data_IF_678024319331
#
_entry.id   IF_678024319331
#
_cell.length_a   1.000
_cell.length_b   1.000
_cell.length_c   1.000
_cell.angle_alpha   90.00
_cell.angle_beta   90.00
_cell.angle_gamma   90.00
#
_symmetry.space_group_name_H-M   'P 1'
#
loop_
_entity.id
_entity.type
_entity.pdbx_description
1 polymer ?
#
# COMPACT_ATOMS: atom_id res chain seq x y z
N UNK A 1 11.96 -17.03 -2.80
CA UNK A 1 11.19 -15.41 -3.34
C UNK A 1 10.41 -15.84 -4.93
N UNK A 2 11.34 -16.18 -5.47
CA UNK A 2 10.69 -16.46 -6.94
C UNK A 2 9.52 -17.17 -7.01
N UNK A 3 8.86 -18.23 -6.37
CA UNK A 3 7.84 -18.73 -5.88
C UNK A 3 6.70 -18.18 -5.77
N UNK A 4 7.04 -17.02 -4.54
CA UNK A 4 6.27 -15.84 -3.91
C UNK A 4 5.85 -15.15 -5.22
N UNK A 5 6.51 -14.51 -5.93
CA UNK A 5 6.24 -13.64 -7.04
C UNK A 5 5.96 -14.20 -7.97
N UNK A 6 5.58 -15.49 -8.68
CA UNK A 6 4.83 -16.24 -9.65
C UNK A 6 3.47 -16.07 -9.04
N UNK A 7 3.58 -16.64 -7.68
CA UNK A 7 2.22 -16.77 -6.80
C UNK A 7 1.13 -15.54 -6.64
N UNK A 8 1.79 -14.29 -6.85
CA UNK A 8 1.39 -12.81 -6.75
C UNK A 8 0.94 -12.69 -8.06
N UNK A 9 1.78 -13.10 -8.87
CA UNK A 9 1.66 -12.68 -10.24
C UNK A 9 0.52 -13.56 -11.12
N UNK A 10 -0.18 -14.67 -10.40
CA UNK A 10 -1.12 -15.30 -10.61
C UNK A 10 -2.07 -14.83 -10.65
N UNK A 11 -2.33 -14.67 -9.13
CA UNK A 11 -3.23 -13.83 -7.97
C UNK A 11 -3.36 -12.46 -9.03
N UNK A 12 -2.74 -12.01 -9.02
CA UNK A 12 -3.05 -10.20 -9.95
C UNK A 12 -3.90 -10.70 -11.48
N UNK A 13 -3.26 -12.01 -11.77
CA UNK A 13 -3.96 -12.32 -13.28
C UNK A 13 -5.73 -12.45 -13.17
N UNK A 14 -5.77 -13.38 -11.73
CA UNK A 14 -7.27 -14.00 -11.68
C UNK A 14 -8.05 -12.59 -11.30
N UNK A 15 -7.58 -11.97 -10.46
CA UNK A 15 -8.43 -10.63 -9.26
C UNK A 15 -8.26 -9.43 -10.72
N UNK A 16 -7.52 -9.26 -11.45
CA UNK A 16 -7.89 -8.26 -13.12
C UNK A 16 -9.09 -9.22 -13.50
N UNK A 17 -9.49 -10.61 -13.91
CA UNK A 17 -10.30 -11.56 -14.20
C UNK A 17 -11.55 -10.84 -13.75
N UNK A 18 -11.40 -11.22 -11.88
CA UNK A 18 -12.73 -11.05 -11.36
C UNK A 18 -12.88 -9.56 -11.72
N UNK A 19 -12.35 -8.66 -11.71
CA UNK A 19 -12.79 -7.14 -11.70
C UNK A 19 -13.62 -6.92 -12.84
N UNK A 20 -13.07 -7.46 -13.91
CA UNK A 20 -13.82 -7.27 -15.04
C UNK A 20 -15.34 -8.43 -15.53
N UNK A 21 -15.62 -9.42 -14.93
CA UNK A 21 -16.11 -10.31 -15.12
C UNK A 21 -17.45 -10.72 -14.08
N UNK A 22 -16.95 -10.15 -13.28
CA UNK A 22 -18.06 -10.34 -11.83
C UNK A 22 -18.86 -8.55 -11.16
N UNK A 23 -19.89 -8.98 -11.15
CA UNK A 23 -20.52 -7.82 -10.54
C UNK A 23 -20.01 -6.94 -9.19
N UNK A 24 -20.14 -5.45 -9.15
CA UNK A 24 -19.37 -4.54 -8.17
C UNK A 24 -20.69 -4.73 -6.76
N UNK A 25 -21.68 -6.10 -7.04
CA UNK A 25 -22.53 -6.07 -5.28
C UNK A 25 -21.80 -6.01 -4.24
N UNK A 26 -22.19 -5.34 -3.33
CA UNK A 26 -21.90 -5.38 -1.82
C UNK A 26 -22.43 -6.76 -1.21
N UNK A 27 -21.63 -7.31 -0.64
CA UNK A 27 -21.69 -8.15 0.17
C UNK A 27 -22.80 -7.98 1.10
N UNK A 28 -23.55 -9.56 2.02
CA UNK A 28 -23.98 -8.62 3.29
C UNK A 28 -22.81 -8.91 4.31
N UNK A 29 -21.43 -8.77 4.07
CA UNK A 29 -21.12 -9.14 5.08
C UNK A 29 -20.40 -7.84 5.34
N UNK A 30 -19.49 -7.06 6.69
CA UNK A 30 -18.92 -6.09 6.76
C UNK A 30 -17.53 -6.80 7.24
N UNK A 31 -16.67 -6.35 7.00
CA UNK A 31 -14.96 -6.08 7.21
C UNK A 31 -15.17 -5.68 9.56
N UNK A 32 -13.73 -5.49 9.69
CA UNK A 32 -13.64 -5.20 11.18
C UNK A 32 -13.81 -3.73 11.09
N UNK A 33 -13.28 -3.06 10.24
CA UNK A 33 -13.47 -1.83 10.45
C UNK A 33 -15.30 -1.44 10.22
N UNK A 34 -16.82 -2.26 9.89
CA UNK A 34 -17.63 -1.75 9.76
C UNK A 34 -18.23 -1.43 8.16
N UNK A 35 -16.71 -1.29 7.17
CA UNK A 35 -17.08 -1.10 6.04
C UNK A 35 -17.88 -2.50 4.94
N UNK A 36 -18.71 -1.68 4.44
CA UNK A 36 -19.56 -3.11 3.81
C UNK A 36 -18.51 -3.02 2.66
N UNK A 37 -18.31 -4.94 2.70
CA UNK A 37 -17.23 -5.60 2.28
C UNK A 37 -17.80 -5.90 0.73
N UNK A 38 -17.27 -5.38 -0.36
CA UNK A 38 -17.54 -5.54 -1.99
C UNK A 38 -17.37 -7.46 -1.99
N UNK A 39 -18.19 -7.77 -3.28
CA UNK A 39 -17.85 -9.37 -3.28
C UNK A 39 -16.36 -9.75 -3.98
N UNK A 40 -16.14 -8.78 -4.46
CA UNK A 40 -14.71 -8.35 -5.22
C UNK A 40 -13.58 -9.03 -4.35
N UNK A 41 -13.18 -8.06 -2.83
CA UNK A 41 -12.77 -8.35 -1.38
C UNK A 41 -12.45 -9.68 -1.36
N UNK A 42 -14.11 -10.28 -1.45
CA UNK A 42 -13.68 -11.61 -0.93
C UNK A 42 -13.26 -12.81 -1.63
N UNK A 43 -13.71 -12.35 -3.08
CA UNK A 43 -13.03 -13.53 -4.25
C UNK A 43 -11.77 -12.64 -4.61
N UNK A 44 -10.89 -11.98 -4.47
CA UNK A 44 -10.06 -11.18 -4.56
C UNK A 44 -8.96 -12.20 -3.46
N UNK A 45 -9.53 -11.48 -2.33
CA UNK A 45 -8.63 -12.74 -0.76
C UNK A 45 -8.79 -14.49 -1.00
N UNK A 46 -10.05 -14.70 -1.46
CA UNK A 46 -10.05 -16.47 -1.58
C UNK A 46 -9.16 -16.84 -2.84
N UNK A 47 -8.50 -15.73 -3.87
CA UNK A 47 -7.87 -16.00 -4.86
C UNK A 47 -5.95 -16.07 -4.41
N UNK A 48 -5.80 -14.94 -3.61
CA UNK A 48 -4.88 -15.04 -3.28
C UNK A 48 -4.39 -15.93 -1.92
N UNK A 49 -5.32 -16.78 -1.40
CA UNK A 49 -5.13 -17.44 -0.02
C UNK A 49 -5.04 -18.87 -1.17
N UNK A 50 -5.52 -19.28 -1.78
CA UNK A 50 -5.40 -20.29 -3.10
C UNK A 50 -3.95 -20.39 -3.19
N UNK A 51 -3.64 -19.64 -4.02
CA UNK A 51 -2.46 -19.05 -4.79
C UNK A 51 -1.30 -19.81 -3.78
N UNK A 52 -1.33 -19.08 -2.48
CA UNK A 52 -0.53 -19.30 -1.88
C UNK A 52 -0.33 -20.78 -0.78
N UNK A 53 -1.43 -21.39 -0.66
CA UNK A 53 -1.81 -22.32 -0.21
C UNK A 53 -0.80 -23.43 -1.00
N UNK A 54 -0.54 -23.75 -2.11
CA UNK A 54 0.77 -24.54 -2.51
C UNK A 54 2.04 -24.07 -2.36
N UNK A 55 2.30 -23.04 -1.53
CA UNK A 55 3.96 -22.93 -1.62
C UNK A 55 4.58 -23.36 0.01
N UNK A 56 4.74 -24.13 -0.02
CA UNK A 56 5.45 -24.88 1.57
C UNK A 56 6.15 -24.06 1.96
N UNK A 57 6.89 -23.03 1.16
CA UNK A 57 7.90 -22.16 2.12
C UNK A 57 6.78 -20.76 2.92
N UNK A 58 5.63 -21.10 2.94
CA UNK A 58 4.90 -19.67 3.15
C UNK A 58 4.16 -20.92 4.78
N UNK A 59 4.58 -19.97 5.65
CA UNK A 59 4.26 -20.41 7.24
C UNK A 59 2.81 -19.87 7.27
N UNK A 60 2.86 -18.84 7.18
CA UNK A 60 1.21 -18.03 7.37
C UNK A 60 0.60 -16.71 6.07
N UNK A 61 -0.32 -16.42 6.40
CA UNK A 61 -1.15 -15.28 5.23
C UNK A 61 -1.90 -14.91 6.11
N UNK A 62 -1.91 -13.43 6.32
CA UNK A 62 -2.75 -12.43 7.11
C UNK A 62 -3.41 -11.34 6.24
N UNK A 63 -4.79 -11.51 6.18
CA UNK A 63 -5.14 -10.54 4.95
C UNK A 63 -5.99 -9.35 5.99
N UNK A 64 -6.52 -8.20 5.30
CA UNK A 64 -6.99 -7.39 5.88
C UNK A 64 -8.90 -7.27 5.75
N UNK A 65 -8.93 -8.28 4.82
CA UNK A 65 -10.33 -8.75 5.25
C UNK A 65 -10.92 -9.87 5.82
N UNK A 66 -9.43 -10.01 7.11
CA UNK A 66 -9.83 -11.52 8.10
C UNK A 66 -9.37 -11.04 9.19
N UNK A 67 -10.18 -11.41 10.48
CA UNK A 67 -9.58 -11.18 11.98
C UNK A 67 -8.17 -11.79 12.34
N UNK A 68 -7.98 -12.89 11.96
CA UNK A 68 -6.62 -13.69 12.12
C UNK A 68 -6.16 -14.60 11.28
N UNK A 69 -4.38 -14.57 11.40
CA UNK A 69 -4.11 -15.29 9.66
C UNK A 69 -4.33 -17.02 9.94
N UNK A 70 -4.01 -17.36 8.73
CA UNK A 70 -4.36 -18.66 8.30
C UNK A 70 -3.09 -19.50 8.06
N UNK A 71 -2.63 -20.20 9.25
CA UNK A 71 -1.32 -20.95 9.22
C UNK A 71 -1.65 -22.15 7.92
N UNK A 72 -0.66 -21.40 7.10
CA UNK A 72 -0.75 -23.00 5.60
C UNK A 72 0.64 -23.84 6.27
N UNK A 73 1.58 -23.52 6.29
CA UNK A 73 2.57 -24.49 6.53
C UNK A 73 3.47 -24.52 7.74
N UNK A 74 3.00 -25.01 9.08
CA UNK A 74 3.76 -24.95 10.16
C UNK A 74 5.22 -24.42 9.93
N UNK A 75 6.13 -25.30 8.81
CA UNK A 75 7.28 -25.75 8.87
C UNK A 75 7.76 -24.55 7.89
N UNK A 76 7.27 -23.89 7.47
CA UNK A 76 7.59 -22.94 6.50
C UNK A 76 8.06 -21.29 7.24
N UNK A 77 8.92 -20.90 6.80
CA UNK A 77 9.45 -19.76 6.74
C UNK A 77 9.08 -18.01 6.33
N UNK A 78 8.62 -18.25 5.39
CA UNK A 78 7.69 -16.74 5.37
C UNK A 78 6.13 -16.78 6.05
N UNK A 79 6.11 -15.27 6.23
CA UNK A 79 4.86 -14.83 6.60
C UNK A 79 4.76 -14.02 5.66
N UNK A 80 3.74 -13.66 4.77
CA UNK A 80 2.41 -12.62 3.89
C UNK A 80 1.62 -12.22 3.95
N UNK A 81 1.69 -11.04 4.65
CA UNK A 81 0.43 -9.90 5.05
C UNK A 81 0.00 -9.26 3.61
N UNK A 82 -1.25 -9.05 3.18
CA UNK A 82 -2.02 -8.61 2.13
C UNK A 82 -3.43 -7.86 2.06
N UNK A 83 -3.20 -6.75 1.43
CA UNK A 83 -4.34 -6.22 1.12
C UNK A 83 -5.13 -6.73 -0.26
N UNK A 84 -5.79 -7.46 -0.32
CA UNK A 84 -6.50 -7.84 -1.45
C UNK A 84 -6.75 -6.82 -2.76
N UNK A 85 -7.38 -5.74 -2.33
CA UNK A 85 -8.20 -4.82 -3.27
C UNK A 85 -7.93 -3.56 -2.22
N UNK A 86 -6.88 -2.86 -2.24
CA UNK A 86 -6.90 -1.73 -2.32
C UNK A 86 -7.97 -0.77 -2.98
N UNK A 87 -8.85 -0.05 -2.34
CA UNK A 87 -9.67 1.04 -3.00
C UNK A 87 -10.70 0.61 -4.12
N UNK A 88 -11.31 -0.93 -3.59
CA UNK A 88 -12.70 -1.30 -3.74
C UNK A 88 -13.72 -0.81 -4.19
N UNK A 89 -13.70 -0.10 -3.35
CA UNK A 89 -14.71 1.59 -3.64
C UNK A 89 -15.05 1.82 -5.09
N UNK A 90 -13.45 2.50 -5.58
CA UNK A 90 -13.13 3.28 -6.67
C UNK A 90 -13.95 2.30 -7.83
N UNK A 91 -14.28 0.90 -7.76
CA UNK A 91 -14.60 0.03 -9.24
C UNK A 91 -15.40 0.91 -9.70
N UNK A 92 -16.39 0.78 -8.86
CA UNK A 92 -18.02 1.13 -8.77
C UNK A 92 -17.91 2.45 -9.98
N UNK A 93 -16.78 3.32 -9.93
CA UNK A 93 -16.77 4.33 -11.01
C UNK A 93 -15.33 4.48 -11.92
N UNK A 94 -15.34 2.78 -12.10
CA UNK A 94 -13.95 2.69 -13.21
C UNK A 94 -12.31 3.53 -12.88
N UNK A 95 -12.75 3.51 -11.72
CA UNK A 95 -11.09 4.29 -11.80
C UNK A 95 -10.18 3.16 -10.83
N UNK A 96 -8.69 3.40 -10.82
CA UNK A 96 -7.80 2.36 -10.95
C UNK A 96 -7.69 1.85 -9.41
N UNK A 97 -7.86 0.66 -8.99
CA UNK A 97 -7.57 -0.01 -7.61
C UNK A 97 -6.28 -0.53 -7.92
N UNK A 98 -5.93 -1.69 -6.57
CA UNK A 98 -5.14 -2.54 -5.99
C UNK A 98 -4.18 -3.58 -5.10
N UNK A 99 -3.61 -4.39 -5.40
CA UNK A 99 -3.30 -5.00 -4.41
C UNK A 99 -1.81 -4.83 -3.77
N UNK A 100 -1.94 -5.18 -2.27
CA UNK A 100 -0.21 -4.81 -1.98
C UNK A 100 -0.10 -6.06 -0.64
N UNK A 101 1.37 -6.40 -1.08
CA UNK A 101 1.86 -7.34 -0.61
C UNK A 101 3.26 -6.89 0.65
N UNK A 102 3.02 -7.88 1.91
CA UNK A 102 4.21 -7.24 2.36
C UNK A 102 5.12 -9.11 2.91
N UNK A 103 6.29 -9.68 2.42
CA UNK A 103 6.87 -10.33 2.60
C UNK A 103 7.82 -10.48 4.16
N UNK A 104 7.23 -11.24 5.20
CA UNK A 104 8.21 -11.08 6.70
C UNK A 104 8.81 -12.48 6.91
N UNK A 105 10.13 -12.66 7.42
CA UNK A 105 10.94 -13.61 8.07
C UNK A 105 10.24 -14.39 9.25
N UNK A 106 9.67 -14.87 8.58
CA UNK A 106 9.03 -15.87 9.92
C UNK A 106 7.89 -15.16 11.43
N UNK A 107 7.88 -14.03 11.08
CA UNK A 107 7.57 -12.31 12.06
C UNK A 107 6.30 -11.95 11.88
N UNK A 108 5.78 -11.03 12.09
CA UNK A 108 4.84 -10.15 11.82
C UNK A 108 5.53 -8.50 12.73
N UNK A 109 6.48 -8.70 11.86
CA UNK A 109 7.59 -7.48 12.48
C UNK A 109 8.01 -6.49 11.48
N UNK A 110 7.61 -5.27 11.11
CA UNK A 110 7.88 -4.77 10.19
C UNK A 110 9.94 -4.32 10.05
N UNK A 111 10.68 -4.84 10.89
CA UNK A 111 11.99 -4.81 10.74
C UNK A 111 12.31 -6.48 9.93
N UNK A 112 11.41 -6.51 10.16
CA UNK A 112 11.68 -8.45 9.46
C UNK A 112 11.24 -8.78 7.97
N UNK A 113 10.78 -7.35 7.42
CA UNK A 113 10.05 -7.47 5.95
C UNK A 113 11.54 -7.79 5.05
N UNK A 114 11.31 -9.03 4.03
CA UNK A 114 12.13 -9.14 3.42
C UNK A 114 12.14 -8.61 2.11
N UNK A 115 10.85 -8.33 1.55
CA UNK A 115 10.30 -7.65 0.43
C UNK A 115 8.63 -7.37 0.22
N UNK A 116 8.26 -6.40 -0.80
CA UNK A 116 7.26 -6.12 -0.60
C UNK A 116 6.67 -6.10 -1.97
N UNK A 117 5.22 -5.69 -2.24
CA UNK A 117 5.27 -6.06 -3.63
C UNK A 117 3.53 -5.26 -3.71
N UNK A 118 3.29 -4.34 -4.76
CA UNK A 118 1.74 -4.07 -5.14
C UNK A 118 1.40 -4.38 -6.66
N UNK A 119 0.37 -4.43 -7.02
CA UNK A 119 -0.22 -4.53 -8.17
C UNK A 119 -1.08 -3.12 -8.36
N UNK A 120 -1.26 -2.48 -9.55
CA UNK A 120 -1.82 -1.91 -10.23
C UNK A 120 -3.00 -2.32 -11.48
N UNK A 121 -4.37 -2.31 -11.04
CA UNK A 121 -5.36 -2.86 -11.57
C UNK A 121 -5.80 -1.03 -12.32
N UNK A 122 -5.58 -0.79 -13.42
CA UNK A 122 -5.95 0.18 -14.78
C UNK A 122 -5.91 0.14 -15.46
N UNK A 123 -5.81 0.89 -16.51
CA UNK A 123 -6.20 1.22 -18.17
C UNK A 123 -4.86 0.02 -18.56
N UNK A 124 -3.76 -0.33 -17.56
CA UNK A 124 -2.82 -1.28 -18.11
C UNK A 124 -2.55 -1.93 -16.28
N UNK A 125 -2.56 -3.34 -16.31
CA UNK A 125 -2.08 -3.86 -15.64
C UNK A 125 -0.52 -3.71 -14.71
N UNK A 126 -0.18 -3.13 -13.83
CA UNK A 126 1.42 -2.81 -13.61
C UNK A 126 1.63 -3.84 -11.91
N UNK A 127 2.98 -3.73 -11.95
CA UNK A 127 3.17 -4.86 -10.77
C UNK A 127 4.73 -3.78 -10.32
N UNK A 128 5.21 -3.40 -8.99
CA UNK A 128 6.32 -2.90 -8.24
C UNK A 128 6.61 -3.65 -6.92
N UNK A 129 8.01 -4.05 -7.40
CA UNK A 129 8.21 -4.83 -6.36
C UNK A 129 9.35 -4.57 -6.27
N UNK A 130 9.64 -4.37 -4.13
CA UNK A 130 10.65 -3.90 -3.44
C UNK A 130 11.79 -5.42 -2.85
N UNK A 131 12.81 -5.41 -3.81
CA UNK A 131 13.84 -6.76 -3.17
C UNK A 131 15.03 -6.80 -3.34
N UNK A 132 15.46 -6.77 -2.45
CA UNK A 132 17.32 -7.26 -2.24
C UNK A 132 18.00 -5.61 -2.66
N UNK A 133 17.47 -4.75 -1.92
CA UNK A 133 17.66 -3.32 -2.11
C UNK A 133 17.60 -2.30 -3.61
N UNK A 134 16.19 -3.12 -4.26
CA UNK A 134 16.36 -2.79 -5.33
C UNK A 134 14.37 -2.44 -5.47
N UNK A 135 14.01 -0.98 -5.92
CA UNK A 135 12.81 -1.51 -6.32
C UNK A 135 12.46 -1.42 -7.87
N UNK A 136 11.69 -2.59 -8.55
CA UNK A 136 11.11 -3.05 -9.63
C UNK A 136 10.02 -2.27 -10.46
N UNK A 137 9.93 -1.90 -11.58
CA UNK A 137 8.57 -1.58 -12.35
C UNK A 137 8.83 -2.78 -13.40
N UNK A 138 7.05 -2.99 -13.55
CA UNK A 138 6.79 -4.64 -14.50
C UNK A 138 5.39 -4.12 -15.02
N UNK A 139 4.97 -4.04 -16.40
CA UNK A 139 3.67 -3.73 -17.16
C UNK A 139 3.58 -5.62 -17.39
N UNK A 140 2.28 -5.60 -17.50
CA UNK A 140 1.42 -7.20 -17.91
C UNK A 140 1.30 -6.55 -19.65
N UNK A 141 1.97 -7.51 -20.43
CA UNK A 141 1.47 -7.91 -21.73
C UNK A 141 1.90 -8.85 -22.20
N UNK A 142 1.32 -9.03 -23.61
CA UNK A 142 0.93 -10.72 -23.71
C UNK A 142 1.73 -11.54 -22.88
N UNK A 143 0.56 -11.82 -21.66
CA UNK A 143 0.17 -12.49 -20.86
C UNK A 143 1.56 -13.15 -19.73
N UNK A 144 2.16 -11.99 -19.72
CA UNK A 144 3.27 -11.75 -18.31
C UNK A 144 3.76 -10.94 -18.35
N UNK A 145 4.40 -10.28 -16.98
CA UNK A 145 4.92 -9.29 -16.34
C UNK A 145 6.07 -9.22 -17.47
N UNK A 146 6.36 -7.87 -17.46
CA UNK A 146 7.98 -7.61 -18.42
C UNK A 146 8.34 -6.41 -17.31
N UNK A 147 9.45 -6.23 -16.81
CA UNK A 147 10.44 -5.39 -16.36
C UNK A 147 10.73 -4.07 -17.24
N UNK A 148 10.54 -2.87 -16.84
CA UNK A 148 10.66 -1.85 -17.64
C UNK A 148 11.57 -1.08 -17.35
N UNK A 149 11.81 -0.76 -15.32
CA UNK A 149 13.06 -0.01 -15.26
C UNK A 149 13.26 0.10 -13.68
N UNK A 150 14.66 0.13 -13.17
CA UNK A 150 14.26 0.28 -11.67
C UNK A 150 14.05 1.63 -11.54
N UNK A 151 12.95 1.56 -10.14
CA UNK A 151 12.63 2.94 -9.75
C UNK A 151 13.51 3.83 -9.03
N UNK A 152 13.71 4.72 -8.49
CA UNK A 152 14.16 5.89 -7.61
C UNK A 152 13.29 6.87 -7.52
N UNK A 153 13.53 7.65 -6.52
CA UNK A 153 13.18 8.70 -6.25
C UNK A 153 13.72 10.07 -6.37
N UNK A 154 13.50 11.13 -6.91
CA UNK A 154 14.55 12.52 -6.60
C UNK A 154 14.35 12.77 -5.28
N UNK A 155 14.97 13.57 -4.84
CA UNK A 155 15.32 14.56 -3.55
C UNK A 155 14.19 15.20 -3.35
N UNK A 156 13.33 16.32 -4.79
CA UNK A 156 12.28 16.98 -4.70
C UNK A 156 11.44 16.14 -5.90
N UNK A 157 9.87 15.97 -5.69
CA UNK A 157 9.02 15.98 -6.78
C UNK A 157 8.23 16.90 -6.93
N UNK A 158 6.89 16.82 -7.14
CA UNK A 158 5.75 17.77 -7.81
C UNK A 158 4.59 17.17 -7.53
N UNK A 159 4.12 15.87 -7.34
CA UNK A 159 3.00 15.77 -6.98
C UNK A 159 2.42 15.77 -5.67
N UNK A 160 1.47 16.14 -5.24
CA UNK A 160 1.04 15.99 -3.78
C UNK A 160 -0.64 15.19 -3.74
N UNK A 161 -0.71 14.04 -2.84
CA UNK A 161 -1.59 13.02 -2.84
C UNK A 161 -1.99 13.16 -1.32
N UNK A 162 -2.78 14.03 -1.15
CA UNK A 162 -3.16 14.43 0.32
C UNK A 162 -4.75 13.37 0.43
N UNK A 163 -4.59 12.94 1.36
CA UNK A 163 -5.81 11.78 2.14
C UNK A 163 -6.48 12.69 3.22
N UNK A 164 -7.68 11.80 3.60
CA UNK A 164 -8.56 12.10 4.27
C UNK A 164 -9.26 13.18 4.43
N UNK A 165 -10.32 13.40 4.97
CA UNK A 165 -11.81 14.18 5.36
C UNK A 165 -10.62 16.07 5.42
N UNK A 166 -10.65 16.58 4.66
CA UNK A 166 -9.83 17.93 4.88
C UNK A 166 -10.55 18.85 6.00
N UNK A 167 -11.85 18.76 6.16
CA UNK A 167 -12.67 19.19 7.16
C UNK A 167 -12.01 18.75 8.73
N UNK A 168 -11.73 17.62 9.03
CA UNK A 168 -11.07 16.94 9.87
C UNK A 168 -8.97 17.59 10.22
N UNK A 169 -8.96 17.87 9.38
CA UNK A 169 -7.59 17.57 9.00
C UNK A 169 -6.75 18.87 10.25
N UNK A 170 -6.15 18.46 10.60
CA UNK A 170 -5.32 19.49 11.57
C UNK A 170 -4.96 20.77 11.23
N UNK A 171 -4.36 22.06 11.48
CA UNK A 171 -4.24 23.10 10.58
C UNK A 171 -2.70 23.63 10.41
N UNK A 172 -2.13 22.89 11.25
CA UNK A 172 -0.17 22.88 10.35
C UNK A 172 -0.22 22.05 9.37
N UNK A 173 -1.51 20.81 9.05
CA UNK A 173 -1.64 19.84 7.67
C UNK A 173 -1.95 20.33 6.73
N UNK A 174 -3.01 21.49 6.82
CA UNK A 174 -3.40 22.10 5.76
C UNK A 174 -2.75 23.19 5.17
N UNK A 175 -2.32 24.17 5.91
CA UNK A 175 -1.01 24.65 5.72
C UNK A 175 0.11 24.56 5.08
N UNK A 176 0.51 23.19 5.66
CA UNK A 176 1.53 22.15 4.31
C UNK A 176 1.46 21.89 3.38
N UNK A 177 -0.07 21.21 2.77
CA UNK A 177 -0.79 21.14 1.89
C UNK A 177 -0.53 22.51 0.73
N UNK A 178 -1.84 23.58 1.26
CA UNK A 178 -1.28 24.61 0.55
C UNK A 178 -0.21 25.11 0.12
N UNK A 179 1.15 25.25 1.04
CA UNK A 179 2.43 25.37 1.01
C UNK A 179 2.68 24.82 -0.51
N UNK A 180 2.65 23.36 -0.61
CA UNK A 180 3.17 22.72 -1.85
C UNK A 180 2.02 23.22 -2.95
N UNK A 181 0.99 23.44 -2.75
CA UNK A 181 0.46 24.03 -4.17
C UNK A 181 0.38 25.02 -4.55
N UNK A 182 1.01 26.35 -3.44
CA UNK A 182 1.48 27.37 -3.58
C UNK A 182 2.66 27.19 -4.68
N UNK A 183 3.75 26.39 -4.10
CA UNK A 183 4.97 25.81 -4.90
C UNK A 183 4.95 25.41 -6.09
N UNK A 184 3.13 25.41 -6.43
CA UNK A 184 3.24 24.17 -8.02
C UNK A 184 3.23 22.54 -8.10
N UNK A 185 3.04 22.51 -6.97
CA UNK A 185 2.84 20.94 -6.70
C UNK A 185 1.36 20.23 -7.42
N UNK A 186 0.87 19.43 -7.95
CA UNK A 186 -0.06 18.93 -8.91
C UNK A 186 -0.70 18.17 -7.86
N UNK A 187 -2.63 18.49 -7.35
CA UNK A 187 -3.29 17.45 -6.89
C UNK A 187 -2.79 15.98 -7.76
N UNK A 188 -3.01 14.90 -6.88
CA UNK A 188 -2.73 13.63 -7.62
C UNK A 188 -3.43 13.17 -6.35
N UNK A 189 -4.92 12.88 -6.17
CA UNK A 189 -5.71 12.01 -5.32
C UNK A 189 -6.85 11.29 -5.77
N UNK A 190 -6.73 9.79 -5.74
CA UNK A 190 -8.26 9.41 -6.32
C UNK A 190 -8.82 8.58 -5.90
N UNK A 191 -8.40 8.53 -4.34
CA UNK A 191 -9.08 7.49 -2.56
C UNK A 191 -8.90 6.11 -2.75
N UNK A 192 -7.97 5.65 -3.72
CA UNK A 192 -6.71 4.15 -3.57
C UNK A 192 -5.42 4.65 -3.18
N UNK A 193 -5.06 4.08 -2.34
CA UNK A 193 -3.39 4.17 -1.82
C UNK A 193 -3.01 3.77 -2.54
N UNK A 194 -2.93 2.34 -3.04
CA UNK A 194 -1.93 1.77 -4.16
C UNK A 194 -1.99 2.84 -5.62
N UNK A 195 -2.93 3.39 -6.44
CA UNK A 195 -3.15 4.45 -7.42
C UNK A 195 -2.18 5.65 -7.39
N UNK A 196 -2.29 6.17 -6.16
CA UNK A 196 -2.06 7.49 -5.24
C UNK A 196 -0.32 7.67 -5.56
N UNK A 197 -0.13 6.75 -4.36
CA UNK A 197 1.71 5.98 -4.39
C UNK A 197 2.61 5.83 -5.41
N UNK A 198 1.76 5.22 -6.44
CA UNK A 198 2.31 4.46 -8.00
C UNK A 198 2.59 5.98 -8.59
N UNK A 199 1.66 6.67 -8.72
CA UNK A 199 2.09 7.92 -9.59
C UNK A 199 2.92 8.81 -9.39
N UNK A 200 3.30 8.89 -8.11
CA UNK A 200 4.23 9.26 -6.59
C UNK A 200 5.69 8.86 -7.78
N UNK A 201 5.81 7.63 -7.01
CA UNK A 201 6.79 6.75 -7.59
C UNK A 201 7.45 6.87 -9.01
N UNK A 202 6.40 6.79 -10.32
CA UNK A 202 6.48 6.54 -11.59
C UNK A 202 6.85 8.29 -11.92
N UNK A 203 6.44 9.35 -11.12
CA UNK A 203 6.95 10.32 -11.68
C UNK A 203 7.83 11.02 -11.12
N UNK A 204 8.43 10.08 -10.46
CA UNK A 204 9.77 10.61 -9.29
C UNK A 204 10.24 11.15 -8.07
N UNK A 205 8.91 11.20 -7.59
CA UNK A 205 8.58 11.91 -6.31
C UNK A 205 7.19 13.23 -6.38
N UNK A 206 7.42 13.22 -4.83
CA UNK A 206 6.29 14.27 -4.15
C UNK A 206 5.74 13.70 -2.97
N UNK A 207 4.61 13.78 -2.38
CA UNK A 207 4.09 13.61 -0.89
C UNK A 207 2.80 13.01 -0.97
N UNK A 208 2.24 11.71 -0.70
CA UNK A 208 1.24 11.15 -0.16
C UNK A 208 1.56 11.48 1.46
N UNK A 209 -0.05 11.75 2.01
CA UNK A 209 0.10 12.06 3.10
C UNK A 209 -1.37 11.17 3.78
N UNK A 210 -1.77 11.20 4.49
CA UNK A 210 -2.93 10.40 5.59
C UNK A 210 -2.58 10.74 7.14
N UNK A 211 -3.20 11.83 7.36
CA UNK A 211 -2.47 12.42 8.91
C UNK A 211 -3.78 12.01 9.49
N UNK A 212 -3.75 12.09 10.96
CA UNK A 212 -4.48 11.82 11.90
C UNK A 212 -5.38 13.20 12.02
N UNK A 213 -7.24 12.51 11.79
CA UNK A 213 -7.98 13.58 11.73
C UNK A 213 -8.70 13.67 13.09
N UNK A 214 -9.56 14.63 13.20
CA UNK A 214 -10.33 14.83 14.49
C UNK A 214 -11.23 13.41 14.38
N UNK A 215 -12.00 13.26 13.64
CA UNK A 215 -12.55 11.61 14.00
C UNK A 215 -11.59 10.16 13.71
N UNK A 216 -10.65 10.39 13.13
CA UNK A 216 -9.35 9.29 13.26
C UNK A 216 -8.16 9.77 13.69
N UNK A 217 -8.35 9.97 14.67
CA UNK A 217 -6.76 10.25 15.89
C UNK A 217 -5.10 9.58 15.40
N UNK A 218 -5.91 8.18 15.24
CA UNK A 218 -5.24 7.55 15.31
C UNK A 218 -4.62 7.12 13.53
N UNK A 219 -5.13 7.85 12.65
CA UNK A 219 -4.83 7.53 11.29
C UNK A 219 -6.16 6.18 10.47
N UNK A 220 -6.14 6.09 9.39
CA UNK A 220 -7.07 5.05 8.63
C UNK A 220 -6.38 3.94 8.23
N UNK A 221 -5.03 4.37 7.66
CA UNK A 221 -4.33 3.12 7.03
C UNK A 221 -3.88 1.97 7.76
N UNK A 222 -4.16 0.82 7.55
CA UNK A 222 -3.35 -0.16 7.99
C UNK A 222 -2.05 -0.89 7.94
N UNK A 223 -1.26 -1.01 9.62
CA UNK A 223 0.03 -0.74 9.57
C UNK A 223 0.33 -2.22 8.83
N UNK A 224 0.37 -3.09 8.96
CA UNK A 224 0.65 -4.28 8.48
C UNK A 224 0.41 -4.53 6.96
N UNK A 225 -0.82 -4.59 6.77
CA UNK A 225 -1.13 -4.69 4.94
C UNK A 225 -0.91 -3.77 3.98
N UNK A 226 -0.86 -2.22 4.52
CA UNK A 226 -0.89 -1.03 3.30
C UNK A 226 0.33 -0.44 4.05
N UNK A 227 0.83 0.46 5.21
CA UNK A 227 1.77 1.11 5.59
C UNK A 227 3.25 0.43 5.76
N UNK A 228 3.42 -0.67 5.94
CA UNK A 228 4.42 -1.28 6.26
C UNK A 228 5.27 -1.84 4.32
N UNK A 229 4.33 -2.03 4.07
CA UNK A 229 4.63 -2.76 2.47
C UNK A 229 4.95 -1.19 1.23
N UNK A 230 4.33 -0.39 1.96
CA UNK A 230 4.43 1.16 0.82
C UNK A 230 5.81 1.68 1.94
N UNK A 231 6.25 1.81 3.03
CA UNK A 231 7.37 1.95 3.95
C UNK A 231 8.41 1.69 3.09
N UNK A 232 8.82 0.15 3.51
CA UNK A 232 9.85 -0.51 2.21
C UNK A 232 9.90 -0.12 1.30
N UNK A 233 8.87 0.08 0.28
CA UNK A 233 8.88 0.45 -0.85
C UNK A 233 9.43 1.85 -1.12
N UNK A 234 9.00 3.10 -0.87
CA UNK A 234 9.73 3.79 -0.48
C UNK A 234 11.01 4.22 -0.13
N UNK A 235 11.27 3.54 0.87
CA UNK A 235 12.66 4.06 1.58
C UNK A 235 13.79 3.55 0.34
N UNK A 236 13.37 1.66 -0.19
CA UNK A 236 14.11 1.33 -0.82
C UNK A 236 14.56 1.85 -2.38
N UNK A 237 13.11 2.92 -2.76
CA UNK A 237 13.81 3.78 -3.86
C UNK A 237 14.37 4.88 -3.57
N UNK A 238 14.61 5.33 -2.39
CA UNK A 238 15.67 6.46 -1.64
C UNK A 238 14.45 7.82 -1.51
N UNK A 239 13.26 7.80 -1.43
CA UNK A 239 12.30 8.51 -0.50
C UNK A 239 12.15 8.40 1.13
N UNK A 240 11.50 9.06 2.02
CA UNK A 240 11.39 8.70 3.61
C UNK A 240 9.82 8.07 3.95
N UNK A 241 9.68 7.76 4.83
CA UNK A 241 7.78 7.05 5.23
C UNK A 241 8.11 7.29 6.44
N UNK A 242 7.12 8.28 7.16
CA UNK A 242 7.04 8.70 8.54
C UNK A 242 5.69 8.82 9.05
N UNK A 243 5.42 8.83 10.27
CA UNK A 243 4.85 8.98 10.96
C UNK A 243 4.31 10.25 11.19
N UNK A 244 3.36 11.14 12.21
CA UNK A 244 3.14 12.24 12.58
C UNK A 244 4.58 12.71 13.59
N UNK A 245 5.03 11.73 14.62
CA UNK A 245 6.19 12.24 15.11
C UNK A 245 7.51 12.59 14.49
N UNK A 246 7.28 11.82 13.12
CA UNK A 246 8.72 12.19 12.17
C UNK A 246 9.50 10.94 12.61
N UNK A 247 8.73 9.85 13.47
CA UNK A 247 9.44 8.45 13.19
C UNK A 247 9.51 7.46 11.69
N UNK A 248 10.16 6.63 11.78
CA UNK A 248 10.21 5.74 10.57
C UNK A 248 8.98 4.62 11.06
N UNK A 249 8.22 4.83 10.28
CA UNK A 249 7.02 3.91 10.06
C UNK A 249 7.86 2.60 10.09
N UNK A 250 8.81 2.07 9.35
CA UNK A 250 9.36 0.76 10.03
C UNK A 250 9.96 0.22 11.01
N UNK A 251 9.41 1.51 12.11
CA UNK A 251 10.11 1.15 13.51
C UNK A 251 9.28 1.13 14.44
N UNK A 252 7.91 0.94 13.85
CA UNK A 252 6.23 1.18 14.70
C UNK A 252 6.32 -0.22 15.13
N UNK A 253 5.79 -0.12 16.57
CA UNK A 253 5.25 -1.88 16.65
C UNK A 253 4.13 -1.74 16.42
N UNK A 254 3.88 -3.15 16.00
CA UNK A 254 2.46 -3.85 15.39
C UNK A 254 1.94 -5.04 16.55
N UNK A 255 1.00 -4.54 17.17
CA UNK A 255 0.57 -5.22 18.10
C UNK A 255 -0.82 -6.17 17.29
N UNK A 256 -1.61 -5.72 16.88
CA UNK A 256 -2.82 -5.75 16.02
C UNK A 256 -2.35 -6.10 14.59
N UNK A 257 -2.53 -7.01 13.68
CA UNK A 257 -2.55 -7.26 12.42
C UNK A 257 -3.31 -5.85 11.91
N UNK A 258 -4.65 -5.06 12.78
CA UNK A 258 -5.66 -4.34 12.17
C UNK A 258 -5.11 -2.88 12.96
N UNK A 259 -3.77 -3.02 13.62
CA UNK A 259 -3.22 -1.40 13.79
C UNK A 259 -3.48 -0.59 12.73
N UNK A 260 -3.37 0.87 12.77
CA UNK A 260 -3.49 1.61 11.54
C UNK A 260 -2.62 3.00 12.47
N UNK A 261 -2.04 3.66 11.56
CA UNK A 261 -0.91 5.02 11.43
C UNK A 261 -1.80 6.15 10.43
N UNK A 262 -1.60 7.09 10.99
CA UNK A 262 -1.31 8.06 10.25
C UNK A 262 0.37 8.30 9.30
N UNK A 263 0.26 8.35 8.45
CA UNK A 263 1.55 8.20 7.60
C UNK A 263 1.78 8.76 5.97
N UNK A 264 3.42 9.22 6.06
CA UNK A 264 3.66 10.21 5.16
C UNK A 264 4.69 9.68 4.18
N UNK A 265 4.62 9.30 2.85
CA UNK A 265 4.90 8.93 2.00
C UNK A 265 6.32 9.76 1.28
N UNK A 266 6.99 10.07 0.69
CA UNK A 266 7.53 11.16 -0.40
C UNK A 266 8.56 11.40 -0.26
N UNK A 267 9.37 12.10 -1.39
CA UNK A 267 10.70 12.02 -1.33
C UNK A 267 11.34 13.28 -0.42
N UNK A 268 12.84 13.45 -0.08
CA UNK A 268 13.48 13.69 1.08
C UNK A 268 13.16 15.44 1.48
N UNK A 269 12.39 15.88 0.40
CA UNK A 269 12.22 17.50 0.79
C UNK A 269 10.60 17.50 1.30
N UNK A 270 10.00 17.00 0.71
CA UNK A 270 8.39 16.88 1.19
C UNK A 270 8.55 16.26 2.15
N UNK A 271 9.38 15.14 2.93
CA UNK A 271 9.10 14.63 4.16
C UNK A 271 9.88 15.62 5.34
N UNK A 272 10.78 16.45 4.88
CA UNK A 272 11.72 17.35 5.70
C UNK A 272 10.78 18.44 5.68
N UNK A 273 10.07 18.91 5.01
CA UNK A 273 8.68 19.95 5.13
C UNK A 273 7.90 19.58 5.35
N UNK A 274 7.50 18.08 6.09
CA UNK A 274 6.19 17.42 6.72
C UNK A 274 6.60 17.54 8.29
N UNK A 275 8.31 17.09 8.39
CA UNK A 275 8.50 17.41 9.80
C UNK A 275 8.94 18.88 10.34
N UNK A 276 9.07 19.71 9.47
CA UNK A 276 8.93 21.04 9.68
C UNK A 276 7.42 21.57 10.23
N UNK A 277 6.82 21.56 9.44
CA UNK A 277 5.57 21.85 9.80
C UNK A 277 4.30 21.09 11.18
N UNK A 278 4.82 19.76 11.23
CA UNK A 278 4.50 19.23 12.49
C UNK A 278 5.36 19.35 13.54
N UNK A 279 6.67 20.51 13.48
CA UNK A 279 6.86 20.51 14.73
C UNK A 279 7.98 19.72 15.37
N UNK A 280 8.70 18.64 14.19
CA UNK A 280 9.74 17.74 14.54
C UNK A 280 10.78 18.17 14.49
N UNK A 281 11.38 19.09 13.36
CA UNK A 281 12.96 19.67 13.26
C UNK A 281 12.41 20.72 13.58
N UNK A 282 13.76 22.13 13.41
CA UNK A 282 13.45 23.59 13.22
C UNK A 282 13.59 23.98 11.47
#
# INVERSE_FOLDING_TARGET
>A
MEPVFEAIKKSAFRIQKAITDEDTDYSSQSNQSGDIQLKLDIISDLIIAEEFSYLPLVKSIASEEKEEEDILNPDGELCVAYDPLDGSSLIDVDLSVGSIFGIYDGEWDAKKMIAAVYIVYGPRMEMVTAYKGNVRHYIYRHERFRELKQIKLKTKGRLNAPGGTQQFWPTHHKKLIDGFFAEGYRLRYSGGMVPDLHQILLKGGGLFSYPGTADRPDGKLRKLFEVFPFAYIYELAGGEAIDESGGRLMELPCSDPHDTSPCFFGSKYEIECTKKAYGVIQ
#
